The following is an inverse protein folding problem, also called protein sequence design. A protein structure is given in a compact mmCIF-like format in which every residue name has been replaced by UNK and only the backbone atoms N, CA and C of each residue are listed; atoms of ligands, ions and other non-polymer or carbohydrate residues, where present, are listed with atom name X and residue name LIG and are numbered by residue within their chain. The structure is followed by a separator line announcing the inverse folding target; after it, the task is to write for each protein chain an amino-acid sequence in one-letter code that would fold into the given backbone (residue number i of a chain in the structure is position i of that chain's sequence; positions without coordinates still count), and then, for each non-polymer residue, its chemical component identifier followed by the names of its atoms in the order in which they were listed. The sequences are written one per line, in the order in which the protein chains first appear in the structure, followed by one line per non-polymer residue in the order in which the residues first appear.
data_IF_600416915233
#
_entry.id   IF_600416915233
#
_cell.length_a   1.000
_cell.length_b   1.000
_cell.length_c   1.000
_cell.angle_alpha   90.00
_cell.angle_beta   90.00
_cell.angle_gamma   90.00
#
_symmetry.space_group_name_H-M   'P 1'
#
loop_
_entity.id
_entity.type
_entity.pdbx_description
1 polymer ?
#
# COMPACT_ATOMS: atom_id res chain seq x y z
N UNK A 1 3.95 12.94 5.52
CA UNK A 1 2.37 13.94 5.52
C UNK A 1 2.49 14.76 6.94
N UNK A 2 2.68 14.17 7.98
CA UNK A 2 2.91 14.78 9.58
C UNK A 2 3.49 16.25 9.49
N UNK A 3 4.88 15.78 8.81
CA UNK A 3 5.45 17.57 8.75
C UNK A 3 4.64 18.71 7.86
N UNK A 4 4.13 18.16 6.81
CA UNK A 4 3.63 18.89 5.78
C UNK A 4 2.76 19.56 6.14
N UNK A 5 1.46 19.15 7.19
CA UNK A 5 0.32 19.58 8.22
C UNK A 5 1.46 20.61 9.49
N UNK A 6 2.18 20.36 9.70
CA UNK A 6 2.49 21.42 10.55
C UNK A 6 3.41 22.61 9.78
N UNK A 7 3.79 22.43 8.85
CA UNK A 7 4.23 23.33 8.01
C UNK A 7 3.32 24.53 7.40
N UNK A 8 2.06 23.89 7.44
CA UNK A 8 0.22 24.46 6.94
C UNK A 8 0.09 25.13 8.02
N UNK A 9 0.18 24.94 9.47
CA UNK A 9 -0.24 25.22 10.32
C UNK A 9 0.81 26.86 11.07
N UNK A 10 2.02 26.78 11.06
CA UNK A 10 3.14 27.57 10.95
C UNK A 10 3.13 28.50 10.70
N UNK A 11 2.68 28.33 8.64
CA UNK A 11 2.78 29.57 7.92
C UNK A 11 1.21 29.87 7.57
N UNK A 12 0.08 29.52 8.66
CA UNK A 12 -1.09 29.93 8.39
C UNK A 12 -1.68 29.60 7.24
N UNK A 13 -1.39 28.80 5.87
CA UNK A 13 -1.69 28.47 5.05
C UNK A 13 -2.50 27.51 4.70
N UNK A 14 -3.72 27.85 3.94
CA UNK A 14 -4.67 26.60 3.84
C UNK A 14 -4.79 26.24 2.47
N UNK A 15 -4.61 24.42 2.31
CA UNK A 15 -4.55 23.66 1.82
C UNK A 15 -5.32 23.63 0.51
N UNK A 16 -5.77 23.74 -0.54
CA UNK A 16 -6.96 23.95 -1.80
C UNK A 16 -7.87 22.41 -1.65
N UNK A 17 -9.03 22.46 -1.81
CA UNK A 17 -9.66 20.79 -2.10
C UNK A 17 -8.88 20.03 -2.61
N UNK A 18 -7.80 20.37 -3.80
CA UNK A 18 -7.51 19.86 -4.36
C UNK A 18 -6.52 18.81 -3.86
N UNK A 19 -5.50 19.54 -3.16
CA UNK A 19 -4.13 19.15 -2.60
C UNK A 19 -4.63 18.18 -1.39
N UNK A 20 -5.52 18.44 -0.32
CA UNK A 20 -6.48 17.81 0.56
C UNK A 20 -6.33 16.48 -0.01
N UNK A 21 -7.42 16.34 -1.01
CA UNK A 21 -7.67 14.91 -1.67
C UNK A 21 -6.36 14.05 -1.93
N UNK A 22 -5.19 15.14 -2.72
CA UNK A 22 -4.17 14.14 -3.30
C UNK A 22 -3.17 13.73 -1.94
N UNK A 23 -3.12 14.39 -1.09
CA UNK A 23 -2.08 14.40 0.17
C UNK A 23 -2.77 13.12 1.09
N UNK A 24 -4.47 13.02 1.11
CA UNK A 24 -5.51 11.65 1.79
C UNK A 24 -5.07 10.45 1.11
N UNK A 25 -5.54 10.33 -0.51
CA UNK A 25 -4.73 9.59 -1.69
C UNK A 25 -3.48 9.01 -1.43
N UNK A 26 -2.48 9.74 -1.52
CA UNK A 26 -1.03 9.38 -0.94
C UNK A 26 -0.73 8.72 0.45
N UNK A 27 -1.12 9.50 0.95
CA UNK A 27 -1.16 8.47 2.40
C UNK A 27 -1.91 7.15 2.59
N UNK A 28 -3.59 7.00 1.66
CA UNK A 28 -4.00 5.76 1.73
C UNK A 28 -3.34 4.94 1.18
N UNK A 29 -2.81 4.86 0.03
CA UNK A 29 -1.49 4.19 -0.92
C UNK A 29 -0.28 3.86 -0.18
N UNK A 30 0.14 4.85 0.67
CA UNK A 30 0.91 4.15 1.57
C UNK A 30 0.56 3.14 2.96
N UNK A 31 -0.80 3.47 3.67
CA UNK A 31 -1.24 2.31 4.17
C UNK A 31 -1.32 1.24 3.04
N UNK A 32 -2.32 0.79 2.46
CA UNK A 32 -1.75 0.02 1.76
C UNK A 32 -0.53 -0.69 1.51
N UNK A 33 0.51 0.25 0.92
CA UNK A 33 1.71 -0.93 0.80
C UNK A 33 2.73 -1.01 2.16
N UNK A 34 2.15 -0.32 3.33
CA UNK A 34 2.82 -1.07 4.84
C UNK A 34 2.38 -1.64 5.15
N UNK A 35 0.47 -2.49 4.91
CA UNK A 35 -0.09 -3.05 5.24
C UNK A 35 -0.28 -4.39 4.51
N UNK A 36 0.07 -4.15 3.12
CA UNK A 36 0.56 -5.89 2.55
C UNK A 36 2.33 -6.10 3.31
N UNK A 37 3.12 -5.38 2.73
CA UNK A 37 4.39 -5.69 3.48
C UNK A 37 4.30 -6.29 5.14
N UNK A 38 3.47 -5.80 5.87
CA UNK A 38 3.50 -6.43 7.29
C UNK A 38 2.89 -7.36 6.67
N UNK A 39 1.52 -7.67 6.31
CA UNK A 39 0.92 -8.87 6.43
C UNK A 39 1.40 -10.21 5.98
N UNK A 40 2.21 -9.66 4.52
CA UNK A 40 3.09 -11.06 4.03
C UNK A 40 4.06 -11.22 3.95
N UNK A 41 5.15 -9.90 4.22
CA UNK A 41 6.36 -10.82 4.47
C UNK A 41 7.04 -11.18 5.74
N UNK A 42 6.36 -10.55 6.79
CA UNK A 42 6.64 -10.33 7.96
C UNK A 42 5.99 -11.22 8.81
N UNK A 43 4.21 -10.63 9.45
CA UNK A 43 3.57 -11.58 10.04
C UNK A 43 2.95 -12.79 9.57
N UNK A 44 2.70 -12.79 8.23
CA UNK A 44 2.39 -13.74 7.63
C UNK A 44 2.69 -15.32 7.50
N UNK A 45 4.07 -15.54 7.58
CA UNK A 45 4.40 -16.79 7.57
C UNK A 45 4.02 -17.34 9.14
N UNK A 46 3.83 -16.93 10.33
CA UNK A 46 3.21 -17.13 11.54
C UNK A 46 1.70 -17.77 11.02
N UNK A 47 1.09 -16.85 10.18
CA UNK A 47 -0.11 -17.62 10.04
C UNK A 47 -0.42 -18.38 9.21
N UNK A 48 0.22 -18.46 7.82
CA UNK A 48 -0.14 -19.06 6.71
C UNK A 48 0.50 -20.54 6.81
N UNK A 49 1.94 -20.64 7.04
CA UNK A 49 2.86 -21.12 7.47
C UNK A 49 3.06 -22.17 8.77
N UNK A 50 2.84 -21.62 9.53
CA UNK A 50 1.99 -21.84 10.80
C UNK A 50 3.20 -21.52 12.12
N UNK A 51 3.07 -21.33 13.24
CA UNK A 51 4.15 -21.02 14.34
C UNK A 51 5.54 -21.78 14.57
N UNK A 52 5.00 -22.89 14.87
CA UNK A 52 5.86 -24.14 14.89
C UNK A 52 6.15 -25.11 13.27
N UNK A 53 6.57 -23.88 12.52
CA UNK A 53 6.99 -24.20 11.51
C UNK A 53 9.15 -24.23 11.72
N UNK A 54 9.83 -25.09 10.64
CA UNK A 54 11.06 -24.66 10.13
C UNK A 54 11.12 -23.46 10.12
N UNK A 55 12.14 -22.62 10.80
CA UNK A 55 12.88 -21.40 10.61
C UNK A 55 13.58 -21.19 9.10
N UNK A 56 13.38 -21.99 8.77
CA UNK A 56 13.91 -22.03 7.28
C UNK A 56 12.38 -21.76 6.25
N UNK A 57 11.60 -22.01 6.38
CA UNK A 57 10.13 -22.28 5.48
C UNK A 57 9.75 -20.98 6.32
N UNK A 58 9.74 -20.79 7.51
CA UNK A 58 8.61 -19.26 8.55
C UNK A 58 8.96 -18.17 7.53
N UNK A 59 9.20 -18.03 6.35
CA UNK A 59 9.21 -16.89 6.12
C UNK A 59 8.21 -16.14 4.63
N UNK A 60 9.12 -14.83 3.71
CA UNK A 60 8.13 -14.94 2.58
C UNK A 60 8.24 -15.97 1.38
N UNK A 61 8.94 -16.93 1.64
CA UNK A 61 9.25 -17.84 0.40
C UNK A 61 7.89 -19.05 0.89
N UNK A 62 7.86 -19.49 1.73
CA UNK A 62 7.57 -20.28 2.67
C UNK A 62 5.76 -20.61 2.44
N UNK A 63 5.08 -19.32 2.54
CA UNK A 63 3.97 -18.39 2.22
C UNK A 63 3.90 -19.34 0.29
N UNK A 64 4.91 -18.53 -0.50
CA UNK A 64 4.81 -19.18 -1.77
C UNK A 64 4.93 -20.11 -2.44
N UNK A 65 5.45 -21.42 -1.07
CA UNK A 65 5.29 -22.80 -1.12
C UNK A 65 3.86 -23.23 -0.61
N UNK A 66 3.72 -22.49 0.22
CA UNK A 66 1.62 -23.01 0.39
C UNK A 66 1.03 -22.40 0.00
N UNK A 67 1.05 -21.08 -0.98
CA UNK A 67 -0.25 -20.60 -1.86
C UNK A 67 -0.11 -20.81 -2.93
N UNK A 68 1.37 -21.07 -3.88
CA UNK A 68 1.78 -21.14 -5.31
C UNK A 68 2.07 -19.68 -5.99
N UNK A 69 2.97 -19.93 -6.75
CA UNK A 69 3.76 -18.51 -7.35
C UNK A 69 2.79 -17.61 -7.94
N UNK A 70 1.85 -17.95 -8.28
CA UNK A 70 0.84 -17.34 -8.63
C UNK A 70 0.22 -16.20 -7.94
N UNK A 71 -0.37 -17.01 -6.81
CA UNK A 71 -0.78 -15.80 -5.84
C UNK A 71 0.25 -15.07 -5.32
N UNK A 72 1.44 -15.50 -5.07
CA UNK A 72 2.77 -14.85 -4.55
C UNK A 72 3.04 -13.46 -5.38
N UNK A 73 2.82 -13.92 -6.66
CA UNK A 73 3.40 -12.71 -7.42
C UNK A 73 2.08 -11.40 -7.55
N UNK A 74 0.60 -12.07 -7.13
CA UNK A 74 -0.53 -11.17 -7.08
C UNK A 74 0.22 -10.06 -5.72
N UNK A 75 0.62 -10.71 -4.70
CA UNK A 75 0.86 -9.85 -3.45
C UNK A 75 2.27 -8.67 -4.22
N UNK A 76 2.99 -9.21 -4.49
CA UNK A 76 3.95 -7.97 -4.97
C UNK A 76 2.99 -7.09 -5.87
N UNK A 77 2.62 -7.27 -7.20
CA UNK A 77 2.11 -6.50 -8.07
C UNK A 77 1.00 -5.45 -7.10
N UNK A 78 0.45 -6.24 -6.03
CA UNK A 78 -0.79 -5.07 -5.28
C UNK A 78 -0.19 -4.12 -4.78
N UNK A 79 0.85 -4.61 -4.13
CA UNK A 79 2.18 -3.60 -3.99
C UNK A 79 2.97 -2.67 -4.45
N UNK A 80 3.41 -3.06 -5.26
CA UNK A 80 3.65 -2.39 -6.38
C UNK A 80 3.07 -1.00 -7.07
N UNK A 81 1.63 -1.40 -7.19
CA UNK A 81 0.69 -0.43 -7.64
C UNK A 81 0.46 0.57 -6.04
N UNK A 82 0.18 0.32 -5.28
CA UNK A 82 -0.22 1.09 -4.58
C UNK A 82 1.32 2.18 -3.81
N UNK A 83 2.77 1.39 -4.39
CA UNK A 83 3.86 2.27 -4.63
C UNK A 83 3.86 3.51 -5.88
N UNK A 84 3.52 3.11 -6.75
CA UNK A 84 3.27 3.60 -7.72
C UNK A 84 2.56 4.73 -7.39
N UNK A 85 1.08 4.63 -7.18
CA UNK A 85 0.54 5.69 -6.76
C UNK A 85 1.34 6.10 -5.55
N UNK A 86 2.25 6.20 -5.09
CA UNK A 86 3.08 7.42 -4.11
C UNK A 86 3.52 7.86 -4.96
N UNK A 87 4.43 6.97 -6.37
CA UNK A 87 5.46 7.85 -7.26
C UNK A 87 4.64 8.72 -7.18
N UNK A 88 3.57 8.78 -8.55
CA UNK A 88 2.96 9.27 -9.19
C UNK A 88 2.13 10.53 -8.54
N UNK A 89 1.92 10.56 -6.94
CA UNK A 89 1.03 11.92 -6.24
C UNK A 89 2.98 11.99 -5.36
N UNK A 90 3.72 11.70 -5.12
CA UNK A 90 4.83 11.66 -4.50
C UNK A 90 5.97 12.15 -5.14
N UNK A 91 6.21 12.39 -6.10
CA UNK A 91 7.42 12.36 -7.31
C UNK A 91 8.50 10.97 -6.91
N UNK A 92 8.20 10.56 -5.78
CA UNK A 92 9.54 9.51 -5.86
C UNK A 92 8.35 8.11 -4.74
N UNK A 93 8.55 7.12 -5.26
CA UNK A 93 8.03 5.59 -4.64
C UNK A 93 8.90 6.13 -3.19
N UNK A 94 9.56 6.50 -2.71
CA UNK A 94 9.75 6.42 -1.10
C UNK A 94 10.60 8.21 -1.37
N UNK A 95 10.63 8.68 0.29
CA UNK A 95 10.80 9.58 0.61
C UNK A 95 9.97 10.68 -0.16
N UNK A 96 8.62 10.62 -0.58
CA UNK A 96 8.17 11.51 -1.10
C UNK A 96 8.46 13.33 -1.07
N UNK A 97 8.43 14.46 -2.36
CA UNK A 97 8.89 15.82 -1.87
C UNK A 97 7.81 16.71 -2.65
N UNK A 98 6.55 16.07 -2.49
CA UNK A 98 5.28 17.01 -2.83
C UNK A 98 4.89 17.51 -2.25
N UNK A 99 4.91 17.46 -0.87
CA UNK A 99 3.87 17.84 0.42
C UNK A 99 4.51 19.60 0.72
N UNK A 100 4.24 20.51 0.35
CA UNK A 100 4.29 21.95 0.60
C UNK A 100 3.16 22.97 1.36
N UNK A 101 3.94 24.17 2.29
CA UNK A 101 3.23 24.83 2.99
C UNK A 101 1.68 25.19 1.60
N UNK A 102 0.47 24.87 2.54
CA UNK A 102 -0.59 25.30 1.62
C UNK A 102 -0.71 24.37 0.16
N UNK A 103 -0.28 23.58 0.20
CA UNK A 103 -0.32 22.37 -0.71
C UNK A 103 0.41 21.59 -1.57
N UNK A 104 0.62 20.89 -2.71
CA UNK A 104 1.19 20.32 -3.35
C UNK A 104 2.08 20.67 -4.47
N UNK A 105 3.16 20.21 -4.67
CA UNK A 105 4.35 20.55 -5.71
C UNK A 105 3.86 20.77 -6.86
N UNK A 106 3.03 19.28 -7.31
CA UNK A 106 2.24 19.47 -8.66
C UNK A 106 0.91 19.03 -8.82
N UNK A 107 -0.07 19.25 -9.77
CA UNK A 107 -1.41 19.08 -10.25
C UNK A 107 -1.01 17.50 -10.82
N UNK A 108 -1.76 16.82 -10.94
CA UNK A 108 -2.33 15.33 -11.85
C UNK A 108 -2.69 15.26 -12.90
N UNK A 109 -2.05 14.80 -14.00
CA UNK A 109 -2.59 14.93 -15.28
C UNK A 109 -3.57 14.04 -15.23
N UNK A 110 -4.27 14.37 -16.29
CA UNK A 110 -5.39 13.02 -16.85
C UNK A 110 -5.33 11.62 -16.82
N UNK A 111 -3.91 11.69 -17.40
CA UNK A 111 -3.23 10.63 -17.98
C UNK A 111 -3.01 9.57 -16.89
N UNK A 112 -2.28 10.33 -15.74
CA UNK A 112 -1.84 10.31 -14.20
C UNK A 112 -2.81 9.63 -13.49
N UNK A 113 -4.35 10.40 -13.91
CA UNK A 113 -5.52 10.17 -12.97
C UNK A 113 -6.31 8.85 -13.07
N UNK A 114 -6.14 8.48 -14.69
CA UNK A 114 -6.44 7.54 -15.24
C UNK A 114 -5.41 5.79 -14.19
N UNK A 115 -4.24 6.10 -14.45
CA UNK A 115 -3.74 4.88 -14.15
C UNK A 115 -3.60 4.75 -12.61
N UNK A 116 -3.80 5.78 -11.78
CA UNK A 116 -4.45 5.50 -10.35
C UNK A 116 -5.54 5.09 -9.94
N UNK A 117 -6.57 5.61 -11.09
CA UNK A 117 -7.69 4.69 -11.18
C UNK A 117 -7.61 3.23 -10.78
N UNK A 118 -7.37 2.83 -12.29
CA UNK A 118 -7.02 1.40 -12.77
C UNK A 118 -6.38 0.94 -11.34
N UNK A 119 -5.03 1.26 -10.84
CA UNK A 119 -4.83 0.37 -9.89
C UNK A 119 -5.30 0.56 -8.35
N UNK A 120 -5.91 2.05 -8.29
CA UNK A 120 -6.89 1.58 -7.37
C UNK A 120 -7.90 0.33 -6.91
N UNK A 121 -8.54 0.24 -8.33
CA UNK A 121 -9.46 -0.66 -8.38
C UNK A 121 -9.39 -2.42 -8.26
N UNK A 122 -7.68 -2.71 -8.83
CA UNK A 122 -6.69 -3.74 -8.69
C UNK A 122 -6.81 -4.15 -7.17
N UNK A 123 -6.12 -2.77 -6.38
CA UNK A 123 -5.72 -2.61 -4.75
C UNK A 123 -7.47 -3.13 -4.07
N UNK A 124 -8.12 -2.63 -4.12
CA UNK A 124 -9.38 -3.47 -3.88
C UNK A 124 -9.97 -4.54 -3.85
N UNK A 125 -10.18 -4.90 -5.43
CA UNK A 125 -10.31 -5.94 -5.91
C UNK A 125 -9.47 -7.26 -4.83
N UNK A 126 -8.06 -6.76 -4.88
CA UNK A 126 -6.68 -7.75 -4.21
C UNK A 126 -7.28 -7.94 -2.77
N UNK A 127 -8.03 -6.57 -2.35
CA UNK A 127 -8.00 -6.28 -0.88
C UNK A 127 -9.62 -7.40 -0.53
N UNK A 128 -10.44 -7.50 -1.35
CA UNK A 128 -11.77 -8.48 -1.18
C UNK A 128 -11.18 -10.03 -1.29
N UNK A 129 -10.03 -10.46 -2.16
CA UNK A 129 -9.55 -11.62 -2.29
C UNK A 129 -8.38 -11.84 -0.96
N UNK A 130 -7.98 -10.90 -0.78
CA UNK A 130 -6.60 -11.12 0.74
C UNK A 130 -8.09 -11.45 1.41
N UNK A 131 -9.08 -11.16 2.12
CA UNK A 131 -9.84 -11.34 3.12
C UNK A 131 -10.40 -13.11 2.78
N UNK A 132 -10.90 -13.07 1.70
CA UNK A 132 -11.04 -14.35 1.52
C UNK A 132 -10.43 -16.05 1.77
N UNK A 133 -9.13 -15.18 1.19
CA UNK A 133 -7.61 -16.17 1.91
C UNK A 133 -7.26 -16.00 2.96
N UNK A 134 -7.48 -15.20 3.76
CA UNK A 134 -6.99 -15.13 5.24
C UNK A 134 -8.53 -15.72 6.20
N UNK A 135 -9.51 -15.81 5.55
CA UNK A 135 -10.95 -16.73 6.30
C UNK A 135 -10.74 -17.80 5.87
N UNK A 136 -10.32 -18.60 4.46
CA UNK A 136 -10.07 -20.16 4.15
C UNK A 136 -8.82 -21.11 4.58
N UNK A 137 -7.59 -19.83 4.35
CA UNK A 137 -6.21 -20.50 5.09
C UNK A 137 -5.63 -20.36 6.42
N UNK A 138 -6.48 -19.38 6.68
CA UNK A 138 -6.19 -18.84 8.24
C UNK A 138 -7.33 -19.33 9.38
N UNK A 139 -8.28 -18.61 9.32
CA UNK A 139 -9.66 -19.10 10.08
C UNK A 139 -10.48 -20.10 10.28
N UNK A 140 -10.46 -20.86 8.86
CA UNK A 140 -10.99 -22.47 8.75
C UNK A 140 -9.91 -23.18 8.94
N UNK A 141 -8.98 -23.28 9.43
CA UNK A 141 -7.71 -23.96 9.49
C UNK A 141 -7.94 -24.60 10.63
N UNK A 142 -8.61 -25.50 11.46
CA UNK A 142 -8.18 -25.63 12.99
C UNK A 142 -7.47 -26.77 13.21
#
# INVERSE_FOLDING_TARGET
MASTKACDAVFKAEPPPAAKKLREMAYSAHMMHSHQLHMYALAGPDFYVGPKADPASRNILGIVGKVGAELGLEVIHARGYAQRIQEIVGGKATHPVCGLPGGMSKALSDEERDEIEDKAKKLVDFGKKALSLWDDLVMKNK
#
